data_IF_518324902413
#
_entry.id   IF_518324902413
#
_cell.length_a   1.000
_cell.length_b   1.000
_cell.length_c   1.000
_cell.angle_alpha   90.00
_cell.angle_beta   90.00
_cell.angle_gamma   90.00
#
_symmetry.space_group_name_H-M   'P 1'
#
loop_
_entity.id
_entity.type
_entity.pdbx_description
1 polymer ?
#
# COMPACT_ATOMS: atom_id res chain seq x y z
N UNK A 1 19.10 26.22 42.23
CA UNK A 1 18.81 25.25 42.40
C UNK A 1 17.22 25.00 42.21
N UNK A 2 17.43 23.99 41.32
CA UNK A 2 16.48 22.82 40.61
C UNK A 2 14.64 24.05 40.55
N UNK A 3 13.99 23.29 39.43
CA UNK A 3 14.06 22.40 38.27
C UNK A 3 13.20 22.98 37.15
N UNK A 4 12.80 22.91 36.03
CA UNK A 4 12.51 21.64 35.22
C UNK A 4 11.55 21.22 34.98
N UNK A 5 10.38 21.99 33.67
CA UNK A 5 9.13 21.46 33.06
C UNK A 5 9.70 21.92 31.83
N UNK A 6 10.79 21.25 31.04
CA UNK A 6 10.85 21.05 29.98
C UNK A 6 9.68 20.51 29.25
N UNK A 7 8.17 20.87 28.57
CA UNK A 7 7.28 20.81 28.53
C UNK A 7 7.19 20.25 26.93
N UNK A 8 8.50 19.32 26.55
CA UNK A 8 8.60 18.87 24.94
C UNK A 8 7.29 17.72 24.22
N UNK A 9 6.40 17.61 25.00
CA UNK A 9 5.19 17.31 24.58
C UNK A 9 4.52 18.09 23.51
N UNK A 10 5.16 17.96 22.25
CA UNK A 10 4.60 19.02 20.82
C UNK A 10 3.53 18.02 20.94
N UNK A 11 2.35 18.96 21.07
CA UNK A 11 1.01 18.67 20.79
C UNK A 11 0.97 17.60 19.96
N UNK A 12 0.79 16.51 20.29
CA UNK A 12 0.12 15.36 19.42
C UNK A 12 -0.87 15.51 18.35
N UNK A 13 -0.79 16.29 17.41
CA UNK A 13 -1.84 17.30 16.45
C UNK A 13 -2.11 16.30 15.60
N UNK A 14 -2.92 15.05 15.73
CA UNK A 14 -3.42 14.07 14.68
C UNK A 14 -3.15 14.63 13.14
N UNK A 15 -2.00 13.92 12.56
CA UNK A 15 -1.96 14.64 11.37
C UNK A 15 -2.54 14.65 10.58
N UNK A 16 -2.66 15.97 9.85
CA UNK A 16 -3.70 16.89 9.05
C UNK A 16 -3.71 15.30 7.86
N UNK A 17 -2.89 14.53 7.39
CA UNK A 17 -3.36 13.52 6.87
C UNK A 17 -4.76 12.32 6.52
N UNK A 18 -5.50 12.47 7.79
CA UNK A 18 -6.86 12.11 7.56
C UNK A 18 -7.33 12.88 6.86
N UNK A 19 -7.59 14.19 6.68
CA UNK A 19 -8.87 14.64 6.24
C UNK A 19 -8.35 15.05 4.43
N UNK A 20 -7.33 14.69 4.00
CA UNK A 20 -7.28 14.53 2.52
C UNK A 20 -6.93 13.26 2.41
N UNK A 21 -7.83 12.51 1.09
CA UNK A 21 -7.67 10.74 1.09
C UNK A 21 -6.02 10.91 0.52
N UNK A 22 -5.23 9.78 1.50
CA UNK A 22 -4.12 9.34 1.24
C UNK A 22 -4.20 7.78 0.72
N UNK A 23 -3.27 8.04 -0.55
CA UNK A 23 -2.67 6.99 -1.14
C UNK A 23 -1.04 6.29 -0.80
N UNK A 24 -1.42 5.23 -0.40
CA UNK A 24 0.07 4.50 -0.31
C UNK A 24 0.31 3.37 -0.83
N UNK A 25 1.53 3.86 -1.57
CA UNK A 25 2.00 2.84 -3.00
C UNK A 25 2.97 1.88 -2.13
N UNK A 26 2.86 0.25 -2.57
CA UNK A 26 3.87 -0.43 -2.28
C UNK A 26 4.56 -0.28 -3.20
N UNK A 27 6.13 -0.48 -2.83
CA UNK A 27 6.84 -1.25 -4.07
C UNK A 27 8.08 -1.90 -3.35
N UNK A 28 8.94 -2.77 -4.61
CA UNK A 28 9.74 -3.30 -4.29
C UNK A 28 9.90 -4.82 -5.42
N UNK A 29 10.71 -5.89 -5.04
CA UNK A 29 10.86 -7.03 -5.68
C UNK A 29 9.43 -7.97 -5.43
N UNK A 30 9.25 -8.78 -6.31
CA UNK A 30 8.37 -9.64 -5.80
C UNK A 30 8.26 -10.95 -4.70
N UNK A 31 7.55 -11.66 -3.90
CA UNK A 31 7.85 -11.98 -2.53
C UNK A 31 8.25 -11.38 -1.40
N UNK A 32 8.47 -10.07 -1.42
CA UNK A 32 8.72 -9.18 -0.27
C UNK A 32 7.53 -8.72 0.35
N UNK A 33 6.82 -9.62 0.79
CA UNK A 33 5.89 -8.86 1.73
C UNK A 33 4.84 -8.06 1.66
N UNK A 34 5.00 -7.34 0.06
CA UNK A 34 3.85 -6.32 0.04
C UNK A 34 2.58 -6.47 0.40
N UNK A 35 1.91 -7.78 -0.38
CA UNK A 35 0.63 -7.86 -0.45
C UNK A 35 0.54 -8.48 0.96
N UNK A 36 1.29 -9.07 1.98
CA UNK A 36 1.23 -9.27 3.33
C UNK A 36 1.05 -7.56 4.16
N UNK A 37 1.48 -6.65 4.40
CA UNK A 37 1.79 -5.48 4.08
C UNK A 37 0.27 -4.55 4.55
N UNK A 38 0.23 -4.83 2.65
CA UNK A 38 -0.95 -3.98 2.72
C UNK A 38 -2.52 -4.49 3.31
N UNK A 39 -2.37 -5.60 3.50
CA UNK A 39 -3.81 -6.63 4.13
C UNK A 39 -3.81 -5.88 5.71
N UNK A 40 -2.56 -6.35 6.63
CA UNK A 40 -2.25 -5.81 7.93
C UNK A 40 -2.69 -4.36 8.24
N UNK A 41 -1.71 -3.54 7.34
CA UNK A 41 -2.23 -2.49 7.23
C UNK A 41 -3.47 -1.78 6.99
N UNK A 42 -4.29 -2.18 6.34
CA UNK A 42 -5.81 -1.86 5.90
C UNK A 42 -6.91 -2.76 6.81
N UNK A 43 -6.28 -3.70 7.96
CA UNK A 43 -7.04 -4.52 8.79
C UNK A 43 -6.77 -3.14 10.26
N UNK A 44 -5.34 -3.03 10.24
CA UNK A 44 -5.35 -2.19 11.02
C UNK A 44 -6.10 -0.71 11.54
N UNK A 45 -5.88 0.17 10.17
CA UNK A 45 -6.72 1.04 9.95
C UNK A 45 -8.03 0.99 10.07
N UNK A 46 -8.69 -0.33 9.05
CA UNK A 46 -10.27 -0.07 9.70
C UNK A 46 -10.25 -0.21 11.31
N UNK A 47 -9.07 -1.00 11.46
CA UNK A 47 -9.66 -0.90 13.11
C UNK A 47 -9.61 -0.05 13.92
N UNK A 48 -8.97 1.06 13.84
CA UNK A 48 -8.81 2.22 14.54
C UNK A 48 -9.91 3.54 14.08
N UNK A 49 -10.83 2.67 13.44
CA UNK A 49 -11.56 3.44 12.34
C UNK A 49 -11.49 4.46 11.32
N UNK A 50 -10.18 4.23 10.25
CA UNK A 50 -10.05 4.85 9.15
C UNK A 50 -10.26 4.24 7.96
N UNK A 51 -11.53 4.81 7.62
CA UNK A 51 -11.72 3.87 6.11
C UNK A 51 -10.68 3.30 5.16
N UNK A 52 -10.10 2.58 4.91
CA UNK A 52 -9.48 2.47 4.37
C UNK A 52 -9.29 0.68 3.47
N UNK A 53 -9.50 0.93 1.85
CA UNK A 53 -9.24 -0.34 0.74
C UNK A 53 -7.86 -0.19 0.44
N UNK A 54 -7.42 -1.86 0.19
CA UNK A 54 -6.70 -2.51 -0.12
C UNK A 54 -6.39 -2.37 -1.45
N UNK A 55 -5.50 -2.34 -2.31
CA UNK A 55 -6.05 -2.22 -4.01
C UNK A 55 -4.71 -3.62 -4.56
N UNK A 56 -4.82 -4.53 -4.93
CA UNK A 56 -3.78 -5.62 -5.56
C UNK A 56 -4.04 -5.64 -7.00
N UNK A 57 -3.36 -5.17 -7.47
CA UNK A 57 -2.96 -4.81 -8.97
C UNK A 57 -2.74 -6.76 -9.48
N UNK A 58 -2.43 -7.49 -8.66
CA UNK A 58 -2.39 -8.77 -9.23
C UNK A 58 -3.31 -9.73 -9.13
N UNK A 59 -4.27 -8.76 -8.66
CA UNK A 59 -5.78 -9.77 -8.50
C UNK A 59 -6.79 -9.33 -9.71
N UNK A 60 -6.64 -7.80 -10.17
CA UNK A 60 -6.95 -7.13 -11.28
C UNK A 60 -6.54 -7.72 -12.70
N UNK A 61 -5.23 -7.93 -12.36
CA UNK A 61 -4.42 -8.80 -13.72
C UNK A 61 -5.36 -10.16 -13.64
N UNK A 62 -5.68 -11.08 -12.64
CA UNK A 62 -5.68 -12.37 -12.56
C UNK A 62 -7.47 -12.00 -13.47
N UNK A 63 -7.81 -11.19 -12.96
CA UNK A 63 -9.31 -11.16 -12.89
C UNK A 63 -9.75 -10.71 -14.54
N UNK A 64 -8.58 -9.83 -15.31
CA UNK A 64 -8.37 -9.58 -16.76
C UNK A 64 -8.00 -10.54 -17.49
N UNK A 65 -7.57 -11.74 -17.34
CA UNK A 65 -6.81 -12.56 -18.04
C UNK A 65 -6.73 -14.21 -17.15
N UNK A 66 -7.17 -14.92 -18.27
CA UNK A 66 -7.45 -16.31 -17.72
C UNK A 66 -5.73 -17.02 -18.54
N UNK A 67 -5.68 -16.56 -19.57
CA UNK A 67 -4.77 -17.21 -20.23
C UNK A 67 -3.01 -17.24 -20.22
N UNK A 68 -3.12 -16.14 -19.36
CA UNK A 68 -0.99 -15.75 -18.59
C UNK A 68 -0.96 -16.20 -17.25
N UNK A 69 -0.63 -17.18 -17.48
CA UNK A 69 0.14 -17.85 -15.73
C UNK A 69 1.44 -18.18 -15.89
N UNK A 70 2.31 -18.23 -17.10
CA UNK A 70 3.76 -18.64 -17.40
C UNK A 70 4.33 -16.93 -17.31
N UNK A 71 5.68 -17.23 -16.71
CA UNK A 71 6.61 -15.96 -16.46
C UNK A 71 6.75 -15.34 -17.99
N UNK A 72 6.66 -15.59 -18.72
CA UNK A 72 6.38 -15.12 -20.42
C UNK A 72 5.59 -13.48 -20.23
N UNK A 73 4.80 -13.49 -19.33
CA UNK A 73 3.96 -12.19 -19.21
C UNK A 73 5.29 -11.34 -18.51
N UNK A 74 5.80 -11.56 -17.62
CA UNK A 74 6.82 -10.63 -17.29
C UNK A 74 7.56 -9.82 -17.63
N UNK A 75 8.23 -11.10 -19.33
CA UNK A 75 9.99 -10.63 -19.41
C UNK A 75 9.30 -9.23 -20.25
N UNK A 76 10.48 -8.53 -20.35
CA UNK A 76 10.36 -6.84 -20.65
C UNK A 76 9.91 -6.74 -22.32
N UNK A 77 9.86 -7.75 -22.95
CA UNK A 77 9.84 -7.75 -24.19
C UNK A 77 8.57 -8.43 -25.09
N UNK A 78 7.47 -8.10 -23.81
CA UNK A 78 6.34 -8.63 -24.65
C UNK A 78 5.90 -7.43 -24.29
N UNK A 79 4.97 -6.64 -25.03
CA UNK A 79 4.51 -5.63 -25.17
C UNK A 79 2.65 -5.36 -25.13
N UNK A 80 2.56 -6.96 -25.61
CA UNK A 80 0.84 -6.80 -24.90
C UNK A 80 0.69 -7.01 -23.87
N UNK A 81 1.83 -7.76 -23.17
CA UNK A 81 1.61 -7.98 -21.60
C UNK A 81 1.77 -6.78 -21.08
N UNK A 82 2.40 -5.34 -21.63
CA UNK A 82 3.32 -3.94 -21.10
C UNK A 82 1.73 -3.46 -21.00
N UNK A 83 0.97 -3.95 -21.94
CA UNK A 83 -0.67 -2.90 -22.02
C UNK A 83 -1.30 -3.57 -20.99
N UNK A 84 -1.26 -4.69 -20.70
CA UNK A 84 -2.31 -5.22 -19.64
C UNK A 84 -1.98 -4.59 -18.25
N UNK A 85 -0.98 -4.34 -18.19
CA UNK A 85 -0.42 -4.14 -16.81
C UNK A 85 -0.44 -2.28 -16.36
N UNK A 86 -0.82 -1.55 -17.77
CA UNK A 86 -0.68 0.30 -17.48
C UNK A 86 -2.58 -0.27 -16.54
#
# INVERSE_FOLDING_TARGET
MNSGEDHWWGSATCPNVVKCPTVISMVGLPARGKTYMSKKLTRYLNWIGIKTKAFNVGEYRRAATEAYRTHDFFRADNKEAQEVRQ
#
